data_IF_505375319371
#
_entry.id   IF_505375319371
#
_cell.length_a   1.000
_cell.length_b   1.000
_cell.length_c   1.000
_cell.angle_alpha   90.00
_cell.angle_beta   90.00
_cell.angle_gamma   90.00
#
_symmetry.space_group_name_H-M   'P 1'
#
loop_
_entity.id
_entity.type
_entity.pdbx_description
1 polymer ?
#
# COMPACT_ATOMS: atom_id res chain seq x y z
N UNK A 1 40.16 -63.04 24.21
CA UNK A 1 38.99 -63.28 22.92
C UNK A 1 37.67 -62.60 24.15
N UNK A 2 37.78 -63.35 25.15
CA UNK A 2 37.18 -63.25 26.07
C UNK A 2 36.72 -61.69 26.27
N UNK A 3 37.44 -60.87 26.84
CA UNK A 3 37.64 -59.95 27.48
C UNK A 3 37.05 -58.74 26.16
N UNK A 4 38.01 -59.12 24.86
CA UNK A 4 37.43 -57.96 24.25
C UNK A 4 35.82 -58.30 23.58
N UNK A 5 35.49 -59.93 23.62
CA UNK A 5 33.60 -59.92 23.23
C UNK A 5 32.56 -58.97 24.35
N UNK A 6 33.19 -59.66 25.62
CA UNK A 6 32.66 -58.23 26.85
C UNK A 6 32.75 -56.82 26.36
N UNK A 7 33.89 -56.28 26.23
CA UNK A 7 33.91 -55.13 26.10
C UNK A 7 33.02 -54.50 24.80
N UNK A 8 32.80 -54.97 23.29
CA UNK A 8 32.01 -54.98 22.35
C UNK A 8 30.37 -54.87 22.97
N UNK A 9 30.19 -55.46 23.93
CA UNK A 9 28.69 -56.05 24.48
C UNK A 9 28.50 -54.82 25.06
N UNK A 10 29.11 -54.50 25.75
CA UNK A 10 29.43 -52.94 26.83
C UNK A 10 28.91 -51.85 26.01
N UNK A 11 29.80 -51.62 24.98
CA UNK A 11 29.97 -50.67 24.00
C UNK A 11 28.69 -50.41 22.93
N UNK A 12 28.12 -51.88 23.14
CA UNK A 12 26.85 -51.94 21.91
C UNK A 12 25.41 -51.68 22.82
N UNK A 13 25.24 -52.17 24.13
CA UNK A 13 24.59 -51.92 25.05
C UNK A 13 24.20 -50.02 24.96
N UNK A 14 25.55 -49.52 25.38
CA UNK A 14 25.78 -48.17 25.79
C UNK A 14 25.21 -47.35 24.47
N UNK A 15 25.63 -47.68 22.90
CA UNK A 15 25.25 -47.58 21.96
C UNK A 15 23.80 -47.58 21.75
N UNK A 16 22.90 -48.94 21.81
CA UNK A 16 21.72 -48.96 22.15
C UNK A 16 20.91 -47.79 23.15
N UNK A 17 21.25 -48.17 24.20
CA UNK A 17 20.75 -46.59 24.86
C UNK A 17 20.56 -45.45 24.50
N UNK A 18 21.78 -44.91 23.78
CA UNK A 18 22.04 -43.38 23.55
C UNK A 18 21.06 -43.58 22.00
N UNK A 19 21.31 -44.74 21.47
CA UNK A 19 19.62 -44.46 20.02
C UNK A 19 18.49 -44.58 20.20
N UNK A 20 17.79 -45.29 21.31
CA UNK A 20 16.79 -44.90 22.09
C UNK A 20 16.35 -43.79 22.49
N UNK A 21 17.65 -42.87 22.84
CA UNK A 21 16.88 -41.69 23.80
C UNK A 21 17.18 -40.50 23.04
N UNK A 22 17.74 -41.25 21.30
CA UNK A 22 17.69 -40.04 20.31
C UNK A 22 16.83 -39.93 19.62
N UNK A 23 16.05 -41.26 19.81
CA UNK A 23 14.76 -41.58 18.86
C UNK A 23 13.42 -41.01 19.73
N UNK A 24 13.25 -40.82 21.03
CA UNK A 24 12.58 -40.27 21.81
C UNK A 24 12.51 -38.65 21.82
N UNK A 25 13.77 -38.23 21.62
CA UNK A 25 13.85 -36.48 21.88
C UNK A 25 13.73 -36.65 19.79
N UNK A 26 13.79 -37.16 18.81
CA UNK A 26 13.40 -36.97 17.62
C UNK A 26 11.94 -36.98 17.85
N UNK A 27 11.27 -37.98 18.46
CA UNK A 27 9.79 -37.74 18.38
C UNK A 27 9.08 -36.37 19.06
N UNK A 28 10.18 -36.33 20.61
CA UNK A 28 9.57 -34.67 20.53
C UNK A 28 9.76 -33.45 19.95
N UNK A 29 11.05 -33.44 19.26
CA UNK A 29 11.37 -32.48 18.15
C UNK A 29 10.04 -32.71 16.91
N UNK A 30 9.57 -33.51 16.55
CA UNK A 30 8.94 -33.58 15.25
C UNK A 30 7.60 -33.00 16.12
N UNK A 31 6.70 -33.80 17.17
CA UNK A 31 5.76 -32.96 17.64
C UNK A 31 5.75 -31.81 17.83
N UNK A 32 6.82 -30.73 18.50
CA UNK A 32 7.31 -29.36 18.43
C UNK A 32 7.45 -28.57 17.14
N UNK A 33 7.63 -29.27 15.83
CA UNK A 33 7.61 -28.43 14.53
C UNK A 33 6.40 -28.94 13.95
N UNK A 34 5.53 -29.73 14.57
CA UNK A 34 3.95 -29.71 13.70
C UNK A 34 3.31 -29.01 14.44
N UNK A 35 3.78 -28.27 15.87
CA UNK A 35 3.14 -26.82 16.51
C UNK A 35 3.46 -25.77 16.17
N UNK A 36 4.74 -25.99 15.68
CA UNK A 36 5.28 -24.40 15.04
C UNK A 36 5.27 -24.29 14.03
N UNK A 37 4.48 -25.37 13.24
CA UNK A 37 4.14 -25.28 11.31
C UNK A 37 2.27 -24.41 11.75
N UNK A 38 1.98 -25.23 12.87
CA UNK A 38 0.41 -24.83 12.60
C UNK A 38 0.52 -22.93 13.14
N UNK A 39 0.97 -22.96 14.49
CA UNK A 39 1.18 -21.49 14.74
C UNK A 39 1.71 -20.38 13.71
N UNK A 40 2.23 -21.25 13.30
CA UNK A 40 2.94 -20.23 12.18
C UNK A 40 2.15 -19.79 10.75
N UNK A 41 1.51 -21.03 10.45
CA UNK A 41 0.30 -21.14 9.63
C UNK A 41 -1.08 -19.85 10.14
N UNK A 42 -1.11 -19.94 11.45
CA UNK A 42 -2.29 -19.02 11.87
C UNK A 42 -1.73 -17.61 11.94
N UNK A 43 -0.57 -17.64 12.51
CA UNK A 43 0.30 -15.99 12.54
C UNK A 43 0.07 -15.48 10.96
N UNK A 44 0.31 -16.00 9.98
CA UNK A 44 0.07 -15.80 8.58
C UNK A 44 -1.30 -15.68 8.31
N UNK A 45 -1.77 -15.81 8.35
CA UNK A 45 -3.57 -15.45 8.23
C UNK A 45 -4.01 -14.65 8.97
N UNK A 46 -3.47 -14.50 10.50
CA UNK A 46 -3.62 -13.12 11.16
C UNK A 46 -3.36 -11.87 10.58
N UNK A 47 -1.82 -12.04 10.34
CA UNK A 47 -1.36 -10.71 9.48
C UNK A 47 -2.23 -10.37 8.12
N UNK A 48 -1.79 -11.38 7.14
CA UNK A 48 -3.02 -11.28 6.08
C UNK A 48 -4.54 -10.48 6.51
N UNK A 49 -5.15 -11.17 7.34
CA UNK A 49 -6.36 -9.76 7.60
C UNK A 49 -5.81 -8.90 8.19
N UNK A 50 -4.65 -8.37 9.00
CA UNK A 50 -4.47 -7.18 9.23
C UNK A 50 -4.02 -6.25 7.96
N UNK A 51 -3.16 -6.43 6.78
CA UNK A 51 -2.89 -5.71 5.61
C UNK A 51 -3.84 -5.61 5.35
N UNK A 52 -4.91 -6.18 4.80
CA UNK A 52 -6.47 -6.40 3.95
C UNK A 52 -7.00 -5.56 5.11
N UNK A 53 -6.83 -5.06 6.20
CA UNK A 53 -7.66 -3.94 7.10
C UNK A 53 -7.13 -2.74 7.06
N UNK A 54 -5.71 -2.80 6.88
CA UNK A 54 -5.08 -1.57 6.56
C UNK A 54 -4.95 -0.74 5.44
N UNK A 55 -5.20 -1.80 4.33
CA UNK A 55 -5.27 -1.53 3.08
C UNK A 55 -6.84 -0.85 2.89
N UNK A 56 -7.82 -1.04 3.56
CA UNK A 56 -8.97 -0.80 3.43
C UNK A 56 -9.08 0.52 4.14
N UNK A 57 -8.36 0.90 5.30
CA UNK A 57 -8.86 1.91 6.23
C UNK A 57 -7.79 2.82 5.54
N UNK A 58 -6.49 2.60 5.08
CA UNK A 58 -5.81 3.67 3.66
C UNK A 58 -6.70 4.24 2.63
N UNK A 59 -7.57 3.31 2.00
CA UNK A 59 -8.31 3.88 1.17
C UNK A 59 -9.50 4.84 1.03
N UNK A 60 -9.99 4.05 2.36
CA UNK A 60 -11.08 5.09 3.33
C UNK A 60 -10.53 6.13 3.67
N UNK A 61 -8.97 6.55 4.14
CA UNK A 61 -8.69 7.61 3.52
C UNK A 61 -8.41 8.42 3.16
N UNK A 62 -8.29 7.82 2.00
CA UNK A 62 -8.19 8.43 0.57
C UNK A 62 -8.98 8.30 -0.20
N UNK A 63 -10.52 7.80 0.00
CA UNK A 63 -11.66 8.04 -1.18
C UNK A 63 -12.08 9.26 -1.11
N UNK A 64 -11.84 10.16 -1.09
CA UNK A 64 -12.00 11.71 -1.07
C UNK A 64 -10.73 12.24 -1.90
N UNK A 65 -9.65 11.65 -2.05
CA UNK A 65 -8.54 11.95 -2.91
C UNK A 65 -8.58 12.37 -3.77
N UNK A 66 -8.20 13.23 -5.16
CA UNK A 66 -7.67 13.49 -6.50
C UNK A 66 -6.38 14.07 -6.37
N UNK A 67 -5.80 12.96 -7.54
CA UNK A 67 -4.10 12.74 -7.92
C UNK A 67 -4.02 13.63 -9.06
N UNK A 68 -3.13 15.01 -8.70
CA UNK A 68 -3.38 15.61 -9.76
C UNK A 68 -1.33 15.66 -10.24
N UNK A 69 -1.53 15.18 -11.67
CA UNK A 69 -0.09 15.04 -12.24
C UNK A 69 0.48 15.91 -13.11
N UNK A 70 1.40 16.30 -14.01
CA UNK A 70 1.67 17.50 -15.11
C UNK A 70 1.84 18.93 -14.71
N UNK A 71 1.62 19.06 -12.88
CA UNK A 71 0.97 20.54 -13.08
C UNK A 71 2.97 21.08 -12.68
N UNK A 72 3.07 22.43 -13.15
CA UNK A 72 4.73 23.29 -12.84
C UNK A 72 4.81 23.11 -11.82
N UNK A 73 5.78 23.06 -11.40
CA UNK A 73 6.72 23.53 -9.72
C UNK A 73 6.27 25.04 -9.50
N UNK A 74 5.67 25.58 -8.22
CA UNK A 74 6.07 27.07 -7.71
C UNK A 74 5.03 27.70 -7.80
N UNK A 75 3.92 27.23 -8.41
CA UNK A 75 2.36 27.50 -9.24
C UNK A 75 1.70 28.08 -7.74
N UNK A 76 2.30 26.81 -6.76
CA UNK A 76 0.99 26.67 -5.62
C UNK A 76 1.41 27.86 -4.37
N UNK A 77 2.85 28.46 -4.57
CA UNK A 77 3.43 29.49 -3.75
C UNK A 77 2.68 30.71 -3.87
N UNK A 78 2.05 30.95 -5.30
CA UNK A 78 1.68 32.50 -5.44
C UNK A 78 -0.04 32.29 -5.18
N UNK A 79 -0.36 31.17 -5.24
CA UNK A 79 -1.89 31.33 -5.39
C UNK A 79 -2.28 30.03 -4.33
N UNK A 80 -3.31 30.28 -3.55
CA UNK A 80 -3.82 28.69 -2.56
C UNK A 80 -4.27 28.08 -3.69
N UNK A 81 -3.79 26.46 -3.02
CA UNK A 81 -4.41 25.58 -3.85
C UNK A 81 -5.80 25.37 -4.09
N UNK A 82 -6.68 25.83 -3.49
CA UNK A 82 -8.12 25.80 -3.78
C UNK A 82 -8.39 26.75 -5.00
N UNK A 83 -7.44 27.36 -5.41
CA UNK A 83 -8.03 28.21 -6.12
C UNK A 83 -7.30 27.80 -7.86
N UNK A 84 -6.13 27.42 -7.88
CA UNK A 84 -5.62 26.23 -8.43
C UNK A 84 -7.04 25.36 -9.22
N UNK A 85 -7.38 24.81 -8.14
CA UNK A 85 -8.62 23.85 -9.03
C UNK A 85 -9.54 24.35 -8.90
N UNK A 86 -9.91 25.84 -8.66
CA UNK A 86 -11.28 26.16 -9.38
C UNK A 86 -10.57 26.64 -10.80
N UNK A 87 -9.88 27.13 -10.71
CA UNK A 87 -9.19 27.10 -11.92
C UNK A 87 -9.28 26.38 -13.18
N UNK A 88 -9.20 24.80 -13.05
CA UNK A 88 -8.89 23.52 -13.65
C UNK A 88 -10.26 22.91 -13.98
N UNK A 89 -10.94 23.61 -12.56
CA UNK A 89 -12.33 22.82 -12.63
C UNK A 89 -13.06 24.04 -13.97
N UNK A 90 -13.10 25.64 -14.30
CA UNK A 90 -13.51 26.29 -14.53
C UNK A 90 -13.09 26.19 -15.88
N UNK A 91 -11.78 26.01 -16.60
CA UNK A 91 -10.99 25.72 -17.89
C UNK A 91 -11.94 24.20 -18.21
N UNK A 92 -11.62 23.03 -17.49
CA UNK A 92 -12.42 21.63 -17.97
C UNK A 92 -13.63 21.34 -18.02
N UNK A 93 -14.05 22.03 -17.34
CA UNK A 93 -15.56 21.40 -16.75
C UNK A 93 -16.60 22.17 -16.23
N UNK A 94 -16.96 23.39 -17.05
CA UNK A 94 -17.70 24.57 -17.04
C UNK A 94 -19.37 24.26 -16.59
N UNK A 95 -19.56 23.07 -16.85
CA UNK A 95 -20.94 23.22 -16.90
C UNK A 95 -21.13 22.10 -15.37
N UNK A 96 -20.10 21.80 -14.90
CA UNK A 96 -19.95 21.31 -13.78
C UNK A 96 -20.47 22.47 -12.33
N UNK A 97 -19.82 23.75 -12.76
CA UNK A 97 -19.98 24.43 -11.58
C UNK A 97 -21.73 25.01 -11.84
N UNK A 98 -22.88 24.42 -12.38
CA UNK A 98 -23.93 25.10 -11.69
C UNK A 98 -24.26 24.81 -10.85
N UNK A 99 -23.78 23.60 -10.06
CA UNK A 99 -23.80 23.08 -8.60
C UNK A 99 -22.39 24.05 -7.80
N UNK A 100 -22.08 24.58 -7.35
CA UNK A 100 -21.23 25.14 -6.43
C UNK A 100 -20.17 23.49 -5.56
N UNK A 101 -19.50 22.82 -6.55
CA UNK A 101 -18.43 22.00 -5.92
C UNK A 101 -17.97 22.53 -4.37
N UNK A 102 -18.61 21.96 -3.93
CA UNK A 102 -18.32 22.55 -2.42
C UNK A 102 -17.28 21.99 -1.41
N UNK A 103 -16.40 22.81 -1.75
CA UNK A 103 -15.27 23.12 -0.99
C UNK A 103 -14.66 22.03 -0.82
N UNK A 104 -13.25 22.39 -1.42
CA UNK A 104 -11.90 21.57 -1.07
C UNK A 104 -11.55 22.08 -0.08
N UNK A 105 -10.97 20.45 1.18
CA UNK A 105 -10.41 20.45 2.33
C UNK A 105 -9.21 20.69 2.31
N UNK A 106 -8.27 20.24 1.55
CA UNK A 106 -6.89 20.79 1.62
C UNK A 106 -6.55 19.87 0.19
N UNK A 107 -5.24 21.04 0.00
CA UNK A 107 -4.55 20.61 -1.56
C UNK A 107 -3.11 20.98 -1.05
N UNK A 108 -2.43 19.88 -1.35
CA UNK A 108 -1.08 20.27 -1.51
C UNK A 108 -0.51 19.30 -1.83
N UNK A 109 0.76 19.43 -2.24
CA UNK A 109 2.04 19.40 -2.92
C UNK A 109 3.18 18.21 -2.37
N UNK A 110 3.11 17.00 -2.62
CA UNK A 110 3.45 15.98 -1.96
C UNK A 110 4.59 15.42 -2.62
N UNK A 111 5.81 14.60 -2.41
CA UNK A 111 6.39 14.98 -0.75
C UNK A 111 6.39 16.75 -0.66
N UNK A 112 6.58 17.46 0.68
CA UNK A 112 6.88 18.52 0.87
C UNK A 112 7.98 19.72 0.19
N UNK A 113 8.73 18.33 0.62
CA UNK A 113 10.23 18.43 0.26
C UNK A 113 10.36 18.69 -1.20
N UNK A 114 11.24 19.18 -1.84
CA UNK A 114 11.58 18.94 -3.43
C UNK A 114 13.05 18.64 -3.33
N UNK A 115 12.80 17.15 -4.32
CA UNK A 115 13.97 16.31 -4.95
C UNK A 115 14.64 17.06 -5.84
N UNK A 116 15.99 17.44 -5.51
CA UNK A 116 16.75 17.73 -6.90
C UNK A 116 16.98 17.17 -7.94
N UNK A 117 16.95 15.66 -7.50
CA UNK A 117 17.59 14.27 -8.52
C UNK A 117 16.25 14.30 -9.22
N UNK A 118 14.79 14.62 -9.24
CA UNK A 118 13.90 14.38 -9.79
C UNK A 118 13.54 15.39 -10.79
N UNK A 119 13.41 14.91 -12.02
CA UNK A 119 12.98 16.13 -13.37
C UNK A 119 11.73 16.51 -13.43
N UNK A 120 10.60 15.05 -12.73
CA UNK A 120 9.45 15.16 -13.40
C UNK A 120 8.54 16.55 -12.02
N UNK A 121 7.55 17.51 -11.66
CA UNK A 121 7.11 17.80 -11.12
C UNK A 121 6.53 17.21 -10.21
N UNK A 122 6.45 17.23 -8.81
CA UNK A 122 5.73 16.76 -7.61
C UNK A 122 4.64 16.44 -7.81
N UNK A 123 3.46 15.69 -7.74
CA UNK A 123 2.22 15.10 -7.44
C UNK A 123 1.57 16.16 -6.58
N UNK A 124 0.51 16.56 -6.79
CA UNK A 124 -0.63 17.48 -5.82
C UNK A 124 -1.71 16.30 -5.50
N UNK A 125 -1.81 16.23 -4.06
CA UNK A 125 -2.84 15.55 -3.52
C UNK A 125 -4.37 16.81 -2.68
N UNK A 126 -5.31 16.70 -3.35
CA UNK A 126 -6.48 17.50 -3.54
C UNK A 126 -7.91 16.75 -2.44
N UNK A 127 -7.93 17.03 -1.61
CA UNK A 127 -8.67 16.25 -0.58
C UNK A 127 -10.06 17.25 -0.98
N UNK A 128 -11.35 16.11 -1.12
CA UNK A 128 -12.63 17.12 -1.29
C UNK A 128 -13.53 16.38 0.34
N UNK A 129 -14.60 17.31 0.25
CA UNK A 129 -15.20 16.89 1.21
C UNK A 129 -16.15 15.87 1.08
N UNK A 130 -16.63 16.05 0.26
CA UNK A 130 -17.32 14.70 -1.10
C UNK A 130 -16.59 13.87 -1.61
N UNK A 131 -17.48 12.54 -1.37
CA UNK A 131 -16.70 11.48 -2.67
C UNK A 131 -17.85 11.64 -3.67
N UNK A 132 -18.77 12.22 -3.59
CA UNK A 132 -19.71 12.05 -5.04
C UNK A 132 -19.03 13.73 -6.00
N UNK A 133 -18.57 14.71 -5.36
CA UNK A 133 -17.95 15.46 -6.53
C UNK A 133 -16.19 14.85 -6.57
N UNK A 134 -15.62 14.18 -6.12
CA UNK A 134 -14.69 13.36 -6.41
C UNK A 134 -15.16 12.34 -7.77
N UNK A 135 -15.81 12.14 -7.71
CA UNK A 135 -16.48 10.62 -8.82
C UNK A 135 -17.04 11.70 -9.78
N UNK A 136 -17.63 12.70 -9.70
CA UNK A 136 -17.97 13.28 -11.21
C UNK A 136 -16.97 14.03 -11.91
N UNK A 137 -16.29 14.78 -10.71
CA UNK A 137 -14.97 15.22 -11.65
C UNK A 137 -13.56 14.23 -12.00
N UNK A 138 -13.36 13.03 -11.71
CA UNK A 138 -12.76 12.15 -12.40
C UNK A 138 -13.71 11.24 -13.53
N UNK A 139 -15.05 11.17 -13.54
CA UNK A 139 -16.02 10.63 -14.36
C UNK A 139 -15.47 11.92 -15.95
N UNK A 140 -15.97 12.79 -15.47
CA UNK A 140 -15.52 14.45 -16.52
C UNK A 140 -14.31 14.05 -16.79
N UNK A 141 -13.46 14.30 -16.46
CA UNK A 141 -11.94 14.12 -16.80
C UNK A 141 -11.81 12.99 -17.87
N UNK A 142 -11.98 11.74 -17.42
CA UNK A 142 -12.12 10.57 -18.67
C UNK A 142 -13.12 10.85 -19.74
N UNK A 143 -14.12 11.53 -19.45
CA UNK A 143 -15.18 11.80 -20.81
C UNK A 143 -13.85 12.89 -21.55
N UNK A 144 -13.82 13.84 -21.09
CA UNK A 144 -13.02 14.98 -21.86
C UNK A 144 -11.35 14.67 -22.39
N UNK A 145 -10.88 13.17 -21.75
CA UNK A 145 -9.50 12.99 -22.22
C UNK A 145 -8.11 13.46 -22.04
N UNK A 146 -8.32 14.88 -22.45
CA UNK A 146 -7.52 16.16 -22.21
C UNK A 146 -8.05 17.04 -21.46
N UNK A 147 -7.14 16.96 -20.11
CA UNK A 147 -7.32 18.13 -18.97
C UNK A 147 -6.54 18.76 -19.21
N UNK A 148 -6.40 20.61 -18.98
CA UNK A 148 -5.36 21.22 -19.28
C UNK A 148 -5.66 22.85 -17.95
N UNK A 149 -4.47 23.24 -17.58
CA UNK A 149 -3.92 24.03 -16.94
C UNK A 149 -3.26 25.11 -17.66
N UNK A 150 -3.53 26.43 -17.66
CA UNK A 150 -3.27 27.28 -18.83
C UNK A 150 -2.31 27.02 -19.70
N UNK A 151 -2.91 26.02 -20.32
CA UNK A 151 -2.86 24.83 -21.34
C UNK A 151 -1.45 23.83 -21.05
N UNK A 152 -1.19 24.15 -20.07
CA UNK A 152 -0.47 22.73 -19.93
C UNK A 152 -1.45 21.41 -19.56
N UNK A 153 -0.76 20.43 -20.16
CA UNK A 153 -1.59 19.11 -20.16
C UNK A 153 -1.47 18.53 -18.29
N UNK A 154 -2.59 17.93 -17.41
CA UNK A 154 -2.50 17.56 -16.49
C UNK A 154 -3.29 16.29 -16.27
N UNK A 155 -3.30 15.33 -15.55
CA UNK A 155 -3.82 14.14 -15.15
C UNK A 155 -4.40 14.17 -13.91
N UNK A 156 -5.86 13.82 -14.03
CA UNK A 156 -6.14 14.14 -12.83
C UNK A 156 -7.12 12.23 -12.86
N UNK A 157 -6.19 11.69 -11.25
CA UNK A 157 -6.48 10.52 -11.22
C UNK A 157 -6.94 10.46 -9.59
N UNK A 158 -7.76 9.02 -9.51
CA UNK A 158 -8.23 8.98 -7.81
C UNK A 158 -6.63 8.01 -7.20
N UNK A 159 -6.91 8.49 -6.19
CA UNK A 159 -5.59 8.49 -4.97
C UNK A 159 -6.07 7.25 -4.45
N UNK A 160 -5.35 5.99 -4.22
CA UNK A 160 -5.50 4.78 -3.86
C UNK A 160 -4.11 4.31 -3.19
N UNK A 161 -4.27 3.45 -1.90
CA UNK A 161 -3.23 2.37 -1.44
C UNK A 161 -2.46 1.75 -2.19
N UNK A 162 -1.07 1.59 -1.82
CA UNK A 162 -0.13 1.36 -2.81
C UNK A 162 -0.25 -0.32 -3.44
N UNK A 163 -1.00 -0.93 -2.14
CA UNK A 163 -1.96 -2.32 -2.35
C UNK A 163 -2.89 -2.38 -3.56
N UNK A 164 -3.81 -1.59 -2.95
CA UNK A 164 -4.65 -1.32 -4.30
C UNK A 164 -4.34 -0.88 -5.54
N UNK A 165 -3.42 -0.51 -6.05
CA UNK A 165 -2.60 -0.01 -6.82
C UNK A 165 -1.74 -0.97 -7.60
N UNK A 166 -1.24 -1.66 -6.90
CA UNK A 166 -0.51 -3.09 -7.33
C UNK A 166 -1.72 -4.30 -8.14
N UNK A 167 -2.60 -4.51 -7.19
CA UNK A 167 -3.66 -5.12 -7.59
C UNK A 167 -4.49 -4.98 -8.89
N UNK A 168 -4.29 -3.90 -9.00
CA UNK A 168 -4.95 -3.62 -10.72
C UNK A 168 -4.10 -3.09 -11.76
N UNK A 169 -2.88 -3.83 -11.56
CA UNK A 169 -2.28 -3.65 -12.57
C UNK A 169 -1.57 -4.94 -12.97
N UNK A 170 -1.91 -6.23 -11.88
CA UNK A 170 -1.98 -7.84 -12.51
C UNK A 170 -3.47 -7.27 -13.20
#
# INVERSE_FOLDING_TARGET
>A
MQHTITEIKNSLEAANSRIQAAEEHMNEVEDSLVEITDAEQKRGKRLKTKEERLRELWDNVKHTNIHVTGMPEGEEREKETEKIFQEIIAENFPNTGKEPLTQIQEAQRVPYKINPRRNTPRHIIMKLTKIKDKEKILKAARAKKQVTYKGTLIRLSADFSAETLQARRE
#
